data_IF_024686910334
#
_entry.id   IF_024686910334
#
_cell.length_a   1.000
_cell.length_b   1.000
_cell.length_c   1.000
_cell.angle_alpha   90.00
_cell.angle_beta   90.00
_cell.angle_gamma   90.00
#
_symmetry.space_group_name_H-M   'P 1'
#
loop_
_entity.id
_entity.type
_entity.pdbx_description
1 polymer ?
#
# COMPACT_ATOMS: atom_id res chain seq x y z
N UNK A 1 8.37 7.46 -5.00
CA UNK A 1 9.95 7.78 -5.02
C UNK A 1 10.99 6.19 -4.84
N UNK A 2 10.79 5.55 -4.03
CA UNK A 2 11.70 4.23 -4.31
C UNK A 2 11.50 3.35 -5.60
N UNK A 3 10.31 3.34 -5.95
CA UNK A 3 10.68 2.67 -7.28
C UNK A 3 11.08 3.46 -8.93
N UNK A 4 11.61 5.21 -8.22
CA UNK A 4 12.13 5.61 -9.53
C UNK A 4 13.38 5.67 -8.86
N UNK A 5 14.12 5.03 -7.95
CA UNK A 5 15.86 5.02 -7.45
C UNK A 5 16.27 3.63 -7.58
N UNK A 6 14.95 2.69 -8.76
CA UNK A 6 15.72 1.14 -8.75
C UNK A 6 15.24 0.28 -7.83
N UNK A 7 14.89 0.61 -6.53
CA UNK A 7 15.27 0.05 -5.43
C UNK A 7 14.04 -0.91 -5.84
N UNK A 8 12.53 -0.02 -5.76
CA UNK A 8 11.16 -1.48 -6.15
C UNK A 8 11.21 -1.23 -4.41
N UNK A 9 10.46 -2.66 -4.07
CA UNK A 9 10.26 -3.22 -2.78
C UNK A 9 11.54 -3.08 -1.90
N UNK A 10 12.48 -3.26 -2.16
CA UNK A 10 13.97 -3.13 -1.65
C UNK A 10 13.82 -1.87 -0.37
N UNK A 11 14.85 -2.26 0.60
CA UNK A 11 15.69 -1.62 1.56
C UNK A 11 16.00 0.13 0.29
N UNK A 12 15.59 0.79 0.73
CA UNK A 12 16.03 2.28 0.35
C UNK A 12 17.30 2.47 0.24
N UNK A 13 17.89 1.60 1.31
CA UNK A 13 19.45 1.66 1.89
C UNK A 13 20.53 1.25 1.06
N UNK A 14 19.56 0.21 0.30
CA UNK A 14 20.81 -0.57 -0.59
C UNK A 14 21.48 -0.02 -1.65
N UNK A 15 20.96 1.32 -2.60
CA UNK A 15 21.85 2.00 -3.44
C UNK A 15 22.83 2.67 -2.54
N UNK A 16 22.73 3.35 -1.78
CA UNK A 16 23.61 4.01 -0.72
C UNK A 16 24.93 3.01 -0.20
N UNK A 17 24.55 1.60 -0.10
CA UNK A 17 25.00 0.63 0.61
C UNK A 17 25.73 0.45 -1.05
N UNK A 18 25.58 0.18 -2.72
CA UNK A 18 25.94 -0.21 -3.36
C UNK A 18 27.16 0.56 -3.70
N UNK A 19 26.77 1.85 -3.49
CA UNK A 19 28.37 3.41 -3.57
C UNK A 19 29.24 3.33 -3.17
N UNK A 20 29.07 2.58 -1.59
CA UNK A 20 29.97 2.13 -0.39
C UNK A 20 30.52 1.20 -0.94
N UNK A 21 30.10 -0.08 -1.31
CA UNK A 21 30.95 -1.21 -1.35
C UNK A 21 31.48 -1.17 -2.71
N UNK A 22 31.53 -0.55 -3.86
CA UNK A 22 31.83 -0.39 -5.21
C UNK A 22 30.97 -1.43 -5.89
N UNK A 23 29.63 -1.50 -5.72
CA UNK A 23 28.70 -2.64 -6.02
C UNK A 23 27.37 -1.40 -6.81
N UNK A 24 26.50 -2.29 -7.93
CA UNK A 24 25.61 -2.20 -8.83
C UNK A 24 25.04 -2.67 -7.91
N UNK A 25 23.44 -2.61 -7.93
CA UNK A 25 22.56 -2.95 -7.85
C UNK A 25 21.85 -4.19 -8.92
N UNK A 26 21.49 -5.55 -8.90
CA UNK A 26 21.24 -6.04 -10.04
C UNK A 26 20.27 -6.17 -10.89
N UNK A 27 19.07 -5.19 -9.71
CA UNK A 27 18.04 -4.47 -11.06
C UNK A 27 18.41 -3.08 -11.75
N UNK A 28 19.48 -2.80 -11.83
CA UNK A 28 20.39 -1.77 -12.50
C UNK A 28 20.97 -2.74 -13.51
N UNK A 29 21.73 -3.44 -13.06
CA UNK A 29 22.32 -4.16 -14.18
C UNK A 29 21.46 -4.62 -15.65
N UNK A 30 19.77 -4.95 -14.99
CA UNK A 30 19.02 -5.50 -15.78
C UNK A 30 18.14 -4.10 -15.75
N UNK A 31 18.43 -3.01 -16.70
CA UNK A 31 17.56 -1.63 -16.27
C UNK A 31 17.05 -1.96 -17.54
N UNK A 32 17.56 -2.15 -19.14
CA UNK A 32 17.05 -2.35 -20.30
C UNK A 32 16.05 -3.42 -20.44
N UNK A 33 15.65 -3.98 -19.55
CA UNK A 33 14.71 -5.64 -20.03
C UNK A 33 13.59 -4.74 -20.50
N UNK A 34 13.31 -5.86 -21.36
CA UNK A 34 11.64 -5.97 -21.99
C UNK A 34 10.77 -6.05 -21.00
N UNK A 35 9.62 -5.67 -21.19
CA UNK A 35 8.38 -5.33 -20.24
C UNK A 35 7.62 -7.13 -20.28
N UNK A 36 7.92 -7.57 -20.94
CA UNK A 36 7.42 -8.98 -21.40
C UNK A 36 8.03 -9.89 -20.48
N UNK A 37 9.57 -9.94 -20.34
CA UNK A 37 10.61 -10.68 -19.70
C UNK A 37 10.48 -10.67 -18.33
N UNK A 38 9.99 -8.96 -17.60
CA UNK A 38 10.23 -8.47 -16.63
C UNK A 38 9.59 -9.52 -15.51
N UNK A 39 8.61 -10.64 -15.61
CA UNK A 39 7.77 -11.38 -14.88
C UNK A 39 8.92 -12.39 -14.99
N UNK A 40 9.52 -12.70 -15.82
CA UNK A 40 10.71 -14.12 -15.88
C UNK A 40 11.75 -13.37 -15.04
N UNK A 41 12.64 -12.36 -14.95
CA UNK A 41 13.90 -12.09 -14.45
C UNK A 41 13.11 -11.88 -12.98
N UNK A 42 12.18 -11.24 -12.32
CA UNK A 42 11.72 -11.05 -11.46
C UNK A 42 11.20 -12.32 -10.55
N UNK A 43 10.96 -13.40 -11.38
CA UNK A 43 10.47 -15.55 -10.78
C UNK A 43 12.35 -15.57 -10.83
N UNK A 44 12.87 -15.70 -11.57
CA UNK A 44 14.49 -16.00 -11.65
C UNK A 44 15.24 -16.06 -10.62
N UNK A 45 15.29 -14.33 -10.20
CA UNK A 45 15.70 -13.96 -9.32
C UNK A 45 15.31 -13.95 -7.60
N UNK A 46 14.02 -13.85 -8.08
CA UNK A 46 13.16 -13.64 -6.85
C UNK A 46 13.91 -12.62 -5.49
N UNK A 47 13.91 -13.40 -4.40
CA UNK A 47 14.57 -12.40 -3.27
C UNK A 47 16.03 -11.62 -3.54
N UNK A 48 17.07 -12.25 -4.67
CA UNK A 48 17.69 -12.08 -4.76
C UNK A 48 17.90 -10.66 -5.75
N UNK A 49 17.06 -10.31 -5.97
CA UNK A 49 16.62 -9.08 -7.29
C UNK A 49 17.39 -7.91 -6.42
N UNK A 50 17.40 -7.64 -5.33
CA UNK A 50 18.31 -6.80 -4.73
C UNK A 50 19.29 -7.01 -4.43
N UNK A 51 20.01 -8.24 -4.96
CA UNK A 51 21.48 -8.56 -4.93
C UNK A 51 22.23 -7.30 -5.57
N UNK A 52 23.55 -7.31 -4.81
CA UNK A 52 24.12 -6.19 -4.78
C UNK A 52 25.85 -7.03 -6.04
N UNK A 53 26.02 -6.59 -7.08
CA UNK A 53 26.98 -7.16 -8.16
C UNK A 53 28.24 -6.35 -7.75
N UNK A 54 28.83 -7.16 -7.35
CA UNK A 54 30.46 -6.49 -7.33
C UNK A 54 31.75 -7.52 -7.93
N UNK A 55 32.58 -7.06 -8.38
CA UNK A 55 33.56 -7.62 -8.77
C UNK A 55 34.43 -8.30 -7.60
N UNK A 56 34.76 -7.84 -7.03
CA UNK A 56 35.63 -8.10 -5.17
C UNK A 56 34.46 -8.61 -4.42
N UNK A 57 34.22 -9.42 -4.09
CA UNK A 57 33.28 -10.23 -3.37
C UNK A 57 33.95 -9.86 -1.71
N UNK A 58 35.04 -10.16 -1.80
CA UNK A 58 35.77 -10.34 -0.43
C UNK A 58 35.85 -9.10 -0.09
N UNK A 59 36.54 -8.01 -0.76
CA UNK A 59 36.56 -6.68 -0.04
C UNK A 59 35.14 -5.80 -0.20
N UNK A 60 34.22 -6.28 -0.55
CA UNK A 60 32.32 -6.07 -0.71
C UNK A 60 32.53 -6.23 0.83
N UNK A 61 32.60 -7.94 0.84
CA UNK A 61 32.36 -8.24 2.62
C UNK A 61 32.82 -7.51 3.53
N UNK A 62 34.22 -6.98 3.22
CA UNK A 62 34.69 -6.49 4.69
C UNK A 62 34.64 -5.09 4.38
N UNK A 63 34.03 -4.26 3.40
CA UNK A 63 33.02 -2.97 3.65
C UNK A 63 32.15 -2.65 3.97
N UNK A 64 31.30 -3.95 4.10
CA UNK A 64 29.79 -3.79 5.06
C UNK A 64 30.06 -4.18 6.31
N UNK A 65 31.30 -4.95 6.84
CA UNK A 65 31.41 -5.63 7.60
C UNK A 65 31.80 -4.05 8.95
N UNK A 66 31.74 -2.76 8.25
CA UNK A 66 32.58 -1.29 8.62
C UNK A 66 31.20 -0.58 8.33
N UNK A 67 29.82 -0.79 7.91
CA UNK A 67 28.64 0.36 8.23
C UNK A 67 28.01 -0.46 9.34
N UNK A 68 27.79 0.61 9.79
CA UNK A 68 27.15 0.88 10.98
C UNK A 68 25.33 1.15 10.58
N UNK A 69 25.17 1.23 9.35
CA UNK A 69 23.44 1.77 8.98
C UNK A 69 23.61 -0.14 7.69
N UNK A 70 23.64 -0.99 7.87
CA UNK A 70 23.60 -1.92 6.79
C UNK A 70 22.35 -2.95 7.46
N UNK A 71 21.33 -2.98 6.33
CA UNK A 71 20.29 -4.04 6.13
C UNK A 71 20.53 -5.93 6.96
N UNK A 72 19.67 -6.02 7.43
CA UNK A 72 20.08 -7.85 8.49
C UNK A 72 20.59 -8.39 7.23
N UNK A 73 20.04 -8.66 6.05
CA UNK A 73 20.03 -9.52 5.39
C UNK A 73 20.33 -8.56 3.71
N UNK A 74 21.23 -9.03 3.11
CA UNK A 74 22.20 -8.81 1.57
C UNK A 74 22.41 -9.89 0.92
N UNK A 75 22.08 -10.09 -0.54
CA UNK A 75 22.54 -11.13 -1.16
C UNK A 75 23.39 -10.31 -1.70
N UNK A 76 24.89 -11.02 -2.19
CA UNK A 76 25.85 -10.13 -3.07
C UNK A 76 25.96 -11.41 -4.02
N UNK A 77 26.52 -10.91 -5.30
CA UNK A 77 26.67 -11.44 -6.51
C UNK A 77 28.04 -11.20 -7.21
N UNK A 78 29.18 -12.13 -7.58
CA UNK A 78 30.41 -11.63 -7.77
C UNK A 78 30.21 -11.92 -9.33
N UNK A 79 30.29 -10.31 -9.68
CA UNK A 79 29.92 -10.69 -11.70
C UNK A 79 30.72 -9.09 -11.86
N UNK A 80 30.91 -9.06 -13.83
CA UNK A 80 31.20 -7.69 -13.71
C UNK A 80 29.66 -6.80 -14.27
N UNK A 81 29.62 -5.75 -13.48
CA UNK A 81 28.23 -5.13 -13.87
C UNK A 81 27.88 -4.92 -15.71
N UNK A 82 28.95 -4.16 -15.85
CA UNK A 82 29.04 -4.38 -17.20
C UNK A 82 29.00 -5.32 -18.46
N UNK A 83 29.33 -6.65 -17.89
CA UNK A 83 29.02 -7.84 -18.81
C UNK A 83 28.56 -9.04 -17.82
N UNK A 84 27.63 -8.68 -17.12
CA UNK A 84 26.41 -9.54 -16.43
C UNK A 84 26.48 -10.87 -17.40
N UNK A 85 26.85 -12.13 -16.81
CA UNK A 85 26.45 -13.98 -17.39
C UNK A 85 25.63 -14.16 -16.97
N UNK A 86 24.39 -14.29 -17.61
CA UNK A 86 23.13 -14.89 -16.57
C UNK A 86 23.48 -16.65 -16.67
N UNK A 87 24.06 -17.04 -16.74
CA UNK A 87 24.79 -18.55 -17.30
C UNK A 87 25.13 -18.98 -15.43
N UNK A 88 24.55 -18.07 -14.45
CA UNK A 88 25.28 -18.21 -13.06
C UNK A 88 23.92 -18.58 -12.71
N UNK A 89 22.88 -18.55 -13.00
CA UNK A 89 21.80 -19.40 -12.50
C UNK A 89 21.02 -20.47 -13.11
N UNK A 90 21.01 -21.63 -12.78
CA UNK A 90 20.51 -22.84 -13.51
C UNK A 90 18.72 -23.08 -13.57
N UNK A 91 17.91 -22.39 -14.31
CA UNK A 91 16.49 -22.20 -14.70
C UNK A 91 15.93 -23.07 -15.47
N UNK A 92 14.98 -23.80 -14.90
CA UNK A 92 13.73 -24.59 -16.01
C UNK A 92 12.66 -23.69 -15.98
N UNK A 93 12.28 -22.67 -17.22
CA UNK A 93 11.37 -22.58 -17.11
C UNK A 93 10.24 -23.32 -17.48
N UNK A 94 8.67 -22.60 -16.66
CA UNK A 94 7.79 -23.67 -16.67
C UNK A 94 6.03 -23.20 -16.77
N UNK A 95 6.29 -22.06 -18.31
CA UNK A 95 5.12 -21.56 -18.74
C UNK A 95 4.79 -19.96 -17.92
N UNK A 96 3.83 -20.06 -16.94
CA UNK A 96 4.10 -19.26 -15.72
C UNK A 96 4.99 -19.71 -14.62
N UNK A 97 5.90 -20.09 -14.71
CA UNK A 97 6.78 -20.17 -13.62
C UNK A 97 8.12 -20.65 -13.94
N UNK A 98 9.16 -20.29 -12.86
CA UNK A 98 10.69 -20.77 -13.17
C UNK A 98 10.95 -21.33 -12.05
N UNK A 99 11.67 -22.79 -12.29
CA UNK A 99 12.21 -23.70 -11.42
C UNK A 99 13.95 -23.27 -11.30
N UNK A 100 14.35 -22.85 -9.86
CA UNK A 100 15.62 -22.13 -9.82
C UNK A 100 16.64 -23.52 -8.96
N UNK A 101 17.14 -23.86 -9.26
CA UNK A 101 18.28 -25.14 -8.68
C UNK A 101 19.39 -23.64 -7.89
N UNK A 102 19.15 -24.31 -6.58
CA UNK A 102 20.03 -23.15 -5.56
C UNK A 102 21.49 -24.21 -5.46
N UNK A 103 20.94 -25.37 -5.52
CA UNK A 103 21.82 -26.62 -4.59
C UNK A 103 21.43 -27.59 -5.38
N UNK A 104 22.36 -28.72 -5.38
CA UNK A 104 21.93 -30.32 -5.97
C UNK A 104 20.77 -30.76 -4.93
N UNK A 105 20.23 -30.68 -3.91
CA UNK A 105 19.19 -30.54 -3.07
C UNK A 105 18.35 -30.07 -2.56
N UNK A 106 18.25 -28.43 -3.55
CA UNK A 106 17.33 -27.02 -3.10
C UNK A 106 16.90 -26.64 -4.35
N UNK A 107 15.78 -26.87 -4.41
CA UNK A 107 15.45 -26.09 -6.05
C UNK A 107 14.04 -25.10 -5.27
N UNK A 108 14.23 -23.52 -5.70
CA UNK A 108 13.45 -22.79 -5.88
C UNK A 108 12.19 -23.20 -6.69
N UNK A 109 10.99 -22.81 -6.47
CA UNK A 109 9.60 -22.31 -7.15
C UNK A 109 9.16 -21.52 -7.64
N UNK A 110 9.02 -20.62 -8.43
CA UNK A 110 8.59 -19.08 -8.50
C UNK A 110 8.05 -19.12 -9.45
N UNK A 111 6.72 -18.15 -9.35
CA UNK A 111 5.46 -18.00 -10.09
C UNK A 111 5.95 -16.15 -10.93
N UNK A 112 5.53 -16.12 -11.55
CA UNK A 112 5.46 -14.73 -12.70
C UNK A 112 4.64 -13.94 -11.80
N UNK A 113 4.87 -13.02 -10.91
CA UNK A 113 4.50 -11.94 -10.36
C UNK A 113 3.52 -11.25 -11.48
N UNK A 114 2.30 -10.75 -10.97
CA UNK A 114 1.55 -9.93 -11.89
C UNK A 114 1.53 -8.78 -11.52
N UNK A 115 2.74 -7.94 -10.98
CA UNK A 115 3.04 -6.87 -11.09
C UNK A 115 4.63 -6.76 -11.12
N UNK A 116 5.73 -7.08 -12.36
CA UNK A 116 6.81 -6.92 -12.22
C UNK A 116 7.56 -5.73 -11.69
N UNK A 117 8.60 -6.03 -11.22
CA UNK A 117 9.70 -4.46 -10.95
C UNK A 117 10.54 -4.55 -11.03
N UNK A 118 11.20 -5.66 -12.04
CA UNK A 118 12.55 -5.80 -12.07
C UNK A 118 12.40 -5.25 -14.06
N UNK A 119 13.87 -4.03 -14.08
CA UNK A 119 13.79 -3.33 -15.52
C UNK A 119 12.86 -2.02 -15.18
N UNK A 120 13.24 -1.23 -15.78
CA UNK A 120 13.01 0.04 -16.13
C UNK A 120 11.36 0.33 -16.12
N UNK A 121 11.39 0.22 -17.37
CA UNK A 121 9.84 -0.05 -18.28
C UNK A 121 9.08 -0.99 -17.74
N UNK A 122 9.13 -1.78 -16.96
CA UNK A 122 8.62 -2.25 -15.86
C UNK A 122 8.05 -1.43 -14.84
N UNK A 123 9.22 -0.61 -13.88
CA UNK A 123 9.10 0.41 -12.58
C UNK A 123 8.50 1.54 -13.36
N UNK A 124 8.32 2.44 -14.63
CA UNK A 124 7.51 2.87 -15.34
C UNK A 124 6.25 3.28 -15.33
N UNK A 125 5.80 1.65 -15.24
CA UNK A 125 4.45 1.39 -16.05
C UNK A 125 4.08 1.22 -14.51
N UNK A 126 4.65 0.58 -13.66
CA UNK A 126 3.88 0.46 -12.24
C UNK A 126 4.04 2.24 -11.57
N UNK A 127 4.63 3.14 -11.71
CA UNK A 127 4.75 4.60 -11.11
C UNK A 127 3.51 5.11 -12.15
N UNK A 128 2.87 4.66 -13.22
CA UNK A 128 2.21 5.45 -13.91
C UNK A 128 0.88 4.75 -13.40
N UNK A 129 0.34 3.90 -13.16
CA UNK A 129 -0.58 2.96 -12.15
C UNK A 129 -0.96 3.42 -10.92
N UNK A 130 0.08 4.07 -10.25
CA UNK A 130 0.02 4.24 -8.38
C UNK A 130 -0.14 5.61 -8.86
N UNK A 131 0.04 6.06 -9.54
CA UNK A 131 -0.02 7.68 -10.00
C UNK A 131 -1.91 8.03 -10.32
N UNK A 132 -2.12 7.00 -11.08
CA UNK A 132 -3.67 7.15 -11.61
C UNK A 132 -4.70 6.56 -9.80
N UNK A 133 -4.33 5.77 -9.61
CA UNK A 133 -4.86 5.06 -8.03
C UNK A 133 -4.99 5.94 -7.52
N UNK A 134 -3.58 6.71 -7.16
CA UNK A 134 -3.72 8.14 -6.45
C UNK A 134 -4.53 9.10 -6.44
N UNK A 135 -5.01 9.40 -7.73
CA UNK A 135 -6.11 10.37 -8.02
C UNK A 135 -6.99 10.07 -8.08
N UNK A 136 -7.75 8.79 -8.06
CA UNK A 136 -8.85 8.03 -8.06
C UNK A 136 -9.41 8.41 -6.38
N UNK A 137 -8.47 7.98 -5.47
CA UNK A 137 -8.31 8.20 -4.05
C UNK A 137 -8.33 9.61 -3.39
N UNK A 138 -8.01 10.57 -4.15
CA UNK A 138 -8.33 11.72 -4.28
C UNK A 138 -9.16 12.72 -4.06
N UNK A 139 -9.47 12.08 -5.56
CA UNK A 139 -11.31 12.61 -5.77
C UNK A 139 -12.19 11.79 -5.08
N UNK A 140 -12.01 10.49 -4.36
CA UNK A 140 -12.96 9.69 -3.52
C UNK A 140 -12.84 10.84 -2.37
N UNK A 141 -11.31 10.49 -1.82
CA UNK A 141 -11.53 11.42 -0.74
C UNK A 141 -12.26 13.20 -0.67
N UNK A 142 -12.43 13.58 -1.59
CA UNK A 142 -12.82 14.72 -2.06
C UNK A 142 -14.04 14.84 -1.60
N UNK A 143 -15.09 13.81 -2.65
CA UNK A 143 -16.09 13.47 -2.31
C UNK A 143 -16.69 13.35 -0.93
N UNK A 144 -16.06 12.40 -0.75
CA UNK A 144 -16.44 11.70 1.29
C UNK A 144 -16.37 13.29 1.57
N UNK A 145 -15.13 14.12 1.98
CA UNK A 145 -15.24 15.34 2.65
C UNK A 145 -16.48 15.97 2.54
N UNK A 146 -16.41 16.13 1.20
CA UNK A 146 -17.62 17.24 0.64
C UNK A 146 -18.91 16.77 1.38
N UNK A 147 -19.29 15.14 1.53
CA UNK A 147 -20.72 14.75 2.02
C UNK A 147 -20.85 15.12 3.50
N UNK A 148 -19.30 14.05 3.99
CA UNK A 148 -19.28 14.68 5.87
C UNK A 148 -19.27 15.84 5.86
N UNK A 149 -19.04 17.71 5.21
CA UNK A 149 -19.72 18.72 5.89
C UNK A 149 -20.55 18.96 5.15
N UNK A 150 -21.30 18.77 4.10
CA UNK A 150 -22.91 18.43 4.67
C UNK A 150 -23.93 17.67 4.83
N UNK A 151 -23.51 16.38 5.89
CA UNK A 151 -23.83 16.01 6.71
C UNK A 151 -23.36 16.88 8.25
N UNK A 152 -22.47 17.25 8.41
CA UNK A 152 -21.72 18.44 9.72
C UNK A 152 -22.89 19.92 9.50
N UNK A 153 -22.86 20.10 8.69
CA UNK A 153 -23.91 21.23 8.50
C UNK A 153 -25.08 21.01 8.88
N UNK A 154 -25.56 20.10 7.93
CA UNK A 154 -27.26 19.61 8.68
C UNK A 154 -27.18 18.91 9.87
N UNK A 155 -26.40 18.53 10.65
CA UNK A 155 -27.13 18.22 11.88
C UNK A 155 -26.61 19.54 12.85
N UNK A 156 -25.71 20.38 12.78
CA UNK A 156 -26.02 21.76 13.11
C UNK A 156 -26.85 22.37 13.43
N UNK A 157 -28.01 22.49 11.92
CA UNK A 157 -28.97 23.24 12.37
C UNK A 157 -30.57 22.33 12.55
N UNK A 158 -30.23 20.88 12.96
CA UNK A 158 -30.64 20.42 13.64
C UNK A 158 -30.74 20.64 15.31
N UNK A 159 -29.73 20.54 15.45
CA UNK A 159 -29.12 20.81 16.58
C UNK A 159 -29.64 21.64 17.15
N UNK A 160 -29.87 23.27 16.15
CA UNK A 160 -30.22 24.28 16.73
C UNK A 160 -30.94 24.76 16.33
N UNK A 161 -31.95 24.05 15.92
CA UNK A 161 -33.58 23.84 15.41
C UNK A 161 -34.29 23.40 16.53
N UNK A 162 -33.95 22.13 17.49
CA UNK A 162 -34.14 21.09 18.86
C UNK A 162 -33.99 22.33 19.96
N UNK A 163 -32.51 23.02 19.63
CA UNK A 163 -31.98 23.83 21.01
C UNK A 163 -33.46 24.95 21.14
N UNK A 164 -33.86 25.69 20.14
CA UNK A 164 -34.96 26.69 19.93
C UNK A 164 -36.09 26.14 20.34
N UNK A 165 -36.88 25.32 19.65
CA UNK A 165 -38.03 24.66 19.82
C UNK A 165 -38.45 23.29 20.87
N UNK A 166 -37.44 23.11 21.54
CA UNK A 166 -37.33 22.15 22.79
C UNK A 166 -38.53 22.55 23.99
N UNK A 167 -38.71 23.46 23.72
CA UNK A 167 -39.56 23.77 25.11
C UNK A 167 -41.38 24.01 24.57
N UNK A 168 -41.47 24.19 23.01
CA UNK A 168 -42.37 24.07 22.58
C UNK A 168 -42.62 22.50 22.60
N UNK A 169 -41.38 21.99 21.82
CA UNK A 169 -41.92 20.44 21.21
C UNK A 169 -42.13 19.18 22.98
N UNK A 170 -41.53 19.73 24.16
CA UNK A 170 -41.82 19.06 25.58
C UNK A 170 -42.80 19.84 26.37
N UNK A 171 -43.54 20.78 25.40
CA UNK A 171 -44.92 21.46 26.67
C UNK A 171 -45.44 20.27 26.88
N UNK A 172 -45.88 20.14 28.35
CA UNK A 172 -46.57 18.83 28.62
C UNK A 172 -47.85 19.94 28.29
N UNK A 173 -48.66 18.82 27.16
CA UNK A 173 -50.03 18.92 27.24
C UNK A 173 -50.63 19.50 28.68
N UNK A 174 -51.01 20.40 29.21
CA UNK A 174 -51.73 20.97 30.22
C UNK A 174 -53.19 20.04 30.12
N UNK A 175 -53.49 19.18 30.90
CA UNK A 175 -54.23 18.12 30.99
C UNK A 175 -55.82 19.19 30.80
N UNK A 176 -56.34 19.26 30.13
CA UNK A 176 -57.55 20.32 30.45
C UNK A 176 -58.41 19.89 31.60
N UNK A 177 -58.00 20.46 32.98
CA UNK A 177 -58.83 20.74 33.23
C UNK A 177 -60.49 20.03 33.60
N UNK A 178 -61.38 18.95 33.24
CA UNK A 178 -62.40 19.23 33.24
C UNK A 178 -63.02 19.73 34.83
N UNK A 179 -64.08 20.91 34.60
CA UNK A 179 -64.58 21.64 35.13
C UNK A 179 -65.71 20.77 35.53
N UNK A 180 -65.94 20.49 36.92
CA UNK A 180 -67.17 19.47 37.38
C UNK A 180 -68.08 20.39 37.20
N UNK A 181 -68.98 19.68 36.39
CA UNK A 181 -70.26 20.64 35.67
C UNK A 181 -71.51 20.41 37.08
N UNK A 182 -71.46 21.37 37.94
CA UNK A 182 -72.65 21.54 38.90
C UNK A 182 -73.90 21.10 37.95
N UNK A 183 -74.17 20.15 38.41
CA UNK A 183 -75.53 19.64 38.28
C UNK A 183 -76.68 19.81 39.62
N UNK A 184 -77.24 20.99 39.47
CA UNK A 184 -78.26 21.20 40.33
C UNK A 184 -79.35 19.72 40.98
N UNK A 185 -79.45 19.18 41.67
CA UNK A 185 -80.07 18.48 42.75
C UNK A 185 -81.87 19.29 42.10
N UNK A 186 -82.46 18.90 41.45
CA UNK A 186 -83.94 18.56 41.33
C UNK A 186 -84.44 17.63 42.35
N UNK A 187 -84.60 18.27 43.30
CA UNK A 187 -86.08 17.22 44.47
C UNK A 187 -87.14 16.84 43.23
N UNK A 188 -87.55 15.72 43.36
CA UNK A 188 -88.79 14.96 42.82
C UNK A 188 -89.41 14.38 44.15
N UNK A 189 -90.33 14.83 44.61
CA UNK A 189 -91.13 14.42 45.59
C UNK A 189 -92.15 13.17 44.60
N UNK A 190 -92.55 12.41 45.35
CA UNK A 190 -93.56 11.07 44.80
C UNK A 190 -94.87 11.45 46.17
N UNK A 191 -96.01 11.28 45.16
CA UNK A 191 -96.94 10.67 45.70
C UNK A 191 -96.98 8.95 45.19
#
# INVERSE_FOLDING_TARGET
>A
RNLQLGAGEADPRLARIAEQVGGVLLSDVYDDISIDDAPYYSALYGPARSALVVLDLEGAIERLKKLEDCPEDIYLIQGNPDSFDEDLVEADELGDAVLVRTSKRQVRFSRYPELPLFGRAAREKRIEQLDLEREELIEGYAKAAFEQQKYHRLYGHFRDFIGQHLDIAFRPTRKRKCRPSSTSSASCKRP
#
